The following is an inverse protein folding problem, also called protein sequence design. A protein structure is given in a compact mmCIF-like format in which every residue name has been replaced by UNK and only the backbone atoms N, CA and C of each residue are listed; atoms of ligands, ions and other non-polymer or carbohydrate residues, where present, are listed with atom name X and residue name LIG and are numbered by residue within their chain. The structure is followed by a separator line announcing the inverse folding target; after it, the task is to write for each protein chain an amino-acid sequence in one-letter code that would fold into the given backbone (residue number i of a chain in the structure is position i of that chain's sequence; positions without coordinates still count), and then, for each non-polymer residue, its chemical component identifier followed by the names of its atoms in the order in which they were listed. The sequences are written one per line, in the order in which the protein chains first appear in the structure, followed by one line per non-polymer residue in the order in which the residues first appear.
data_IF_633948295318
#
_entry.id   IF_633948295318
#
_cell.length_a   1.000
_cell.length_b   1.000
_cell.length_c   1.000
_cell.angle_alpha   90.00
_cell.angle_beta   90.00
_cell.angle_gamma   90.00
#
_symmetry.space_group_name_H-M   'P 1'
#
loop_
_entity.id
_entity.type
_entity.pdbx_description
1 polymer ?
#
# COMPACT_ATOMS: atom_id res chain seq x y z
N UNK A 1 -6.80 1.33 11.16
CA UNK A 1 -7.34 0.18 11.56
C UNK A 1 -6.72 -0.68 12.23
N UNK A 2 -5.55 -1.27 12.30
CA UNK A 2 -4.86 -1.96 13.26
C UNK A 2 -4.82 -1.49 14.88
N UNK A 3 -4.82 0.17 15.03
CA UNK A 3 -4.73 0.13 16.74
C UNK A 3 -6.38 0.00 16.97
N UNK A 4 -7.29 0.40 16.25
CA UNK A 4 -8.72 -0.05 16.49
C UNK A 4 -9.17 -1.46 17.07
N UNK A 5 -8.93 -2.24 16.22
CA UNK A 5 -8.70 -3.45 16.49
C UNK A 5 -7.95 -4.12 17.89
N UNK A 6 -7.16 -3.31 18.14
CA UNK A 6 -6.23 -3.54 19.52
C UNK A 6 -4.89 -4.29 18.72
N UNK A 7 -4.69 -4.21 17.42
CA UNK A 7 -3.24 -5.08 17.19
C UNK A 7 -2.27 -3.41 17.57
N UNK A 8 -1.17 -3.80 18.05
CA UNK A 8 0.05 -2.95 17.98
C UNK A 8 0.32 -2.43 17.09
N UNK A 9 1.49 -0.97 17.00
CA UNK A 9 2.39 -1.07 15.94
C UNK A 9 3.59 -1.70 15.72
N UNK A 10 4.18 -2.20 14.58
CA UNK A 10 3.60 -1.71 13.36
C UNK A 10 2.47 -2.21 12.49
N UNK A 11 1.23 -1.53 12.13
CA UNK A 11 -0.03 -2.28 11.72
C UNK A 11 -0.36 -2.76 10.59
N UNK A 12 0.50 -2.52 9.36
CA UNK A 12 0.27 -3.34 8.17
C UNK A 12 0.65 -5.02 8.66
N UNK A 13 1.85 -4.94 9.08
CA UNK A 13 2.25 -6.60 8.85
C UNK A 13 0.99 -7.18 9.96
N UNK A 14 0.79 -6.70 10.68
CA UNK A 14 0.09 -7.66 11.60
C UNK A 14 -1.29 -7.81 10.80
N UNK A 15 -1.79 -7.01 10.09
CA UNK A 15 -3.26 -6.98 9.29
C UNK A 15 -2.56 -7.98 8.29
N UNK A 16 -1.79 -8.07 7.77
CA UNK A 16 -1.79 -8.61 6.51
C UNK A 16 -1.11 -10.40 6.89
N UNK A 17 -0.72 -10.30 7.88
CA UNK A 17 -0.50 -11.72 8.84
C UNK A 17 -1.82 -12.58 9.20
N UNK A 18 -2.71 -11.72 9.94
CA UNK A 18 -3.82 -11.92 10.59
C UNK A 18 -4.93 -12.39 9.40
N UNK A 19 -5.05 -11.52 8.16
CA UNK A 19 -5.80 -11.56 7.55
C UNK A 19 -5.76 -12.94 6.39
N UNK A 20 -5.21 -13.39 6.53
CA UNK A 20 -4.55 -14.89 5.77
C UNK A 20 -5.65 -15.84 6.61
N UNK A 21 -5.79 -15.50 8.38
CA UNK A 21 -6.67 -16.41 9.08
C UNK A 21 -8.43 -15.95 8.82
N UNK A 22 -8.41 -15.19 8.19
CA UNK A 22 -9.71 -15.02 8.37
C UNK A 22 -10.61 -14.97 6.68
N UNK A 23 -11.45 -14.61 6.44
CA UNK A 23 -12.78 -14.53 5.07
C UNK A 23 -12.82 -12.82 5.10
N UNK A 24 -13.21 -13.00 4.01
CA UNK A 24 -13.62 -10.96 3.88
C UNK A 24 -15.14 -11.40 3.94
N UNK A 25 -15.36 -11.30 5.39
CA UNK A 25 -16.90 -11.35 5.59
C UNK A 25 -17.58 -10.08 6.02
N UNK A 26 -16.61 -8.69 6.66
CA UNK A 26 -17.62 -7.67 6.68
C UNK A 26 -17.67 -6.72 5.53
N UNK A 27 -18.89 -6.23 5.22
CA UNK A 27 -19.22 -5.22 3.92
C UNK A 27 -18.62 -3.78 4.55
N UNK A 28 -17.57 -3.94 3.65
CA UNK A 28 -16.44 -2.18 3.58
C UNK A 28 -16.94 -1.93 2.65
N UNK A 29 -17.37 -0.40 1.84
CA UNK A 29 -17.09 0.20 1.09
C UNK A 29 -15.80 0.31 0.26
N UNK A 30 -16.44 0.30 -1.11
CA UNK A 30 -15.22 0.28 -2.18
C UNK A 30 -14.59 1.93 -2.53
N UNK A 31 -13.27 2.49 -2.17
CA UNK A 31 -13.68 4.22 -2.10
C UNK A 31 -13.51 4.20 -3.42
N UNK A 32 -14.30 5.18 -3.92
CA UNK A 32 -14.71 6.00 -4.93
C UNK A 32 -14.43 7.20 -5.52
N UNK A 33 -13.04 7.16 -6.10
CA UNK A 33 -12.27 8.73 -6.74
C UNK A 33 -12.04 8.20 -8.27
N UNK A 34 -12.30 9.65 -8.95
CA UNK A 34 -12.57 10.03 -10.05
C UNK A 34 -10.95 9.54 -10.39
N UNK A 35 -10.68 9.52 -11.88
CA UNK A 35 -9.38 9.41 -12.91
C UNK A 35 -8.34 7.82 -11.93
N UNK A 36 -7.01 8.54 -11.52
CA UNK A 36 -6.25 7.59 -11.21
C UNK A 36 -5.83 8.15 -9.88
N UNK A 37 -6.55 8.99 -9.21
CA UNK A 37 -6.35 9.18 -7.92
C UNK A 37 -6.53 8.32 -6.47
N UNK A 38 -6.19 8.10 -5.34
CA UNK A 38 -6.83 7.14 -4.41
C UNK A 38 -7.14 8.02 -3.03
N UNK A 39 -8.21 7.68 -2.71
CA UNK A 39 -8.75 8.31 -1.50
C UNK A 39 -8.99 6.83 -0.32
N UNK A 40 -8.59 6.51 0.67
CA UNK A 40 -8.51 5.63 1.60
C UNK A 40 -9.49 6.46 3.05
N UNK A 41 -9.47 7.98 2.96
CA UNK A 41 -10.82 8.08 3.95
C UNK A 41 -11.73 7.16 4.21
N UNK A 42 -12.58 7.25 3.59
CA UNK A 42 -13.73 6.93 3.63
C UNK A 42 -14.29 5.09 3.99
N UNK A 43 -12.93 4.70 3.36
CA UNK A 43 -12.49 3.15 3.84
C UNK A 43 -12.09 3.14 5.54
N UNK A 44 -11.26 4.13 6.04
CA UNK A 44 -10.99 4.26 7.34
C UNK A 44 -11.70 4.85 8.25
N UNK A 45 -13.16 5.56 7.73
CA UNK A 45 -14.29 5.91 8.46
C UNK A 45 -15.04 4.84 8.70
N UNK A 46 -15.45 3.90 7.86
CA UNK A 46 -16.35 3.25 7.47
C UNK A 46 -15.58 1.60 8.22
N UNK A 47 -14.49 1.55 8.48
CA UNK A 47 -14.00 0.96 9.19
C UNK A 47 -14.28 0.79 10.70
N UNK A 48 -13.98 2.49 11.10
CA UNK A 48 -14.13 2.88 12.66
C UNK A 48 -15.53 2.57 12.74
N UNK A 49 -16.95 3.13 12.00
CA UNK A 49 -18.03 3.17 12.37
C UNK A 49 -18.30 1.82 12.31
N UNK A 50 -17.68 0.70 11.89
CA UNK A 50 -18.50 -0.56 11.80
C UNK A 50 -18.10 -1.13 13.29
N UNK A 51 -16.51 -0.85 13.39
CA UNK A 51 -16.21 -1.19 15.12
C UNK A 51 -16.43 -0.96 16.36
N UNK A 52 -16.82 0.34 15.61
CA UNK A 52 -17.73 1.33 17.14
C UNK A 52 -19.25 0.96 17.01
N UNK A 53 -19.82 0.51 16.27
CA UNK A 53 -21.07 0.06 16.35
C UNK A 53 -21.54 -1.26 16.71
N UNK A 54 -20.27 -2.48 16.51
CA UNK A 54 -20.28 -3.92 16.96
C UNK A 54 -20.17 -3.78 18.61
N UNK A 55 -19.38 -2.65 18.98
CA UNK A 55 -18.92 -2.43 20.47
C UNK A 55 -20.15 -1.87 21.19
N UNK A 56 -20.83 -1.51 20.82
CA UNK A 56 -21.88 -0.44 21.23
C UNK A 56 -23.35 -1.94 21.54
N UNK A 57 -23.07 -2.59 20.31
CA UNK A 57 -23.76 -3.69 20.63
C UNK A 57 -23.20 -5.13 21.69
N UNK A 58 -22.10 -5.12 21.77
CA UNK A 58 -21.46 -5.90 22.60
C UNK A 58 -21.66 -7.10 21.72
N UNK A 59 -21.06 -6.39 20.43
CA UNK A 59 -21.24 -7.98 19.41
C UNK A 59 -19.22 -8.33 18.98
N UNK A 60 -19.11 -9.46 19.74
CA UNK A 60 -17.48 -9.91 19.20
C UNK A 60 -17.08 -9.76 17.76
N UNK A 61 -16.17 -9.09 17.43
CA UNK A 61 -15.37 -8.35 16.41
C UNK A 61 -14.29 -9.62 16.03
N UNK A 62 -15.01 -10.32 15.31
CA UNK A 62 -13.61 -11.43 14.59
C UNK A 62 -12.83 -10.80 13.47
N UNK A 63 -11.16 -10.18 14.62
CA UNK A 63 -10.11 -9.38 14.18
C UNK A 63 -9.58 -10.09 12.49
N UNK A 64 -9.42 -11.48 12.05
CA UNK A 64 -8.80 -12.05 11.58
C UNK A 64 -10.29 -11.38 10.22
N UNK A 65 -11.21 -11.96 10.32
CA UNK A 65 -12.02 -11.72 9.17
C UNK A 65 -12.26 -9.95 8.72
N UNK A 66 -12.10 -9.07 10.41
CA UNK A 66 -11.89 -7.86 9.83
C UNK A 66 -10.52 -7.22 8.99
N UNK A 67 -9.54 -7.46 9.28
CA UNK A 67 -8.49 -7.55 8.76
C UNK A 67 -8.56 -8.20 6.96
N UNK A 68 -8.59 -8.98 6.77
CA UNK A 68 -9.34 -9.76 5.52
C UNK A 68 -10.13 -9.13 4.72
N UNK A 69 -11.19 -8.22 5.51
CA UNK A 69 -12.02 -7.78 4.78
C UNK A 69 -11.74 -6.17 4.43
N UNK A 70 -11.08 -5.43 5.38
CA UNK A 70 -10.56 -4.34 5.20
C UNK A 70 -9.19 -4.83 3.87
N UNK A 71 -8.33 -5.44 3.90
CA UNK A 71 -7.34 -5.48 2.89
C UNK A 71 -7.61 -6.17 1.77
N UNK A 72 -8.97 -6.67 1.65
CA UNK A 72 -9.69 -6.96 0.10
C UNK A 72 -9.68 -5.74 -0.01
N UNK A 73 -10.33 -4.99 0.29
CA UNK A 73 -10.91 -3.97 -0.01
C UNK A 73 -9.88 -2.45 -0.60
N UNK A 74 -8.77 -2.67 0.27
CA UNK A 74 -7.66 -1.90 -0.28
C UNK A 74 -6.84 -2.12 -0.74
N UNK A 75 -6.88 -3.45 -0.84
CA UNK A 75 -5.86 -3.58 -2.35
C UNK A 75 -6.89 -3.81 -3.71
N UNK A 76 -7.95 -4.20 -3.58
CA UNK A 76 -8.98 -4.04 -5.06
C UNK A 76 -8.29 -2.33 -5.53
N UNK A 77 -8.38 -1.41 -4.48
CA UNK A 77 -8.51 0.02 -5.16
C UNK A 77 -7.28 0.01 -6.07
N UNK A 78 -6.79 0.02 -5.05
CA UNK A 78 -4.76 -0.23 -6.07
C UNK A 78 -5.03 -1.17 -7.41
N UNK A 79 -5.26 -2.08 -7.18
CA UNK A 79 -5.06 -3.47 -8.64
C UNK A 79 -6.10 -2.68 -9.74
N UNK A 80 -7.29 -2.26 -9.14
CA UNK A 80 -8.61 -1.64 -10.28
C UNK A 80 -7.89 -0.45 -10.90
N UNK A 81 -7.14 0.73 -9.98
CA UNK A 81 -6.49 1.64 -10.30
C UNK A 81 -5.49 1.35 -11.37
N UNK A 82 -4.18 0.63 -11.03
CA UNK A 82 -3.20 0.12 -11.91
C UNK A 82 -3.96 -0.17 -13.66
N UNK A 83 -5.15 -1.40 -13.29
CA UNK A 83 -5.72 -1.39 -14.33
C UNK A 83 -5.81 -0.59 -15.65
N UNK A 84 -6.59 0.39 -14.60
CA UNK A 84 -7.04 1.92 -15.77
C UNK A 84 -5.97 2.80 -15.78
N UNK A 85 -4.84 2.26 -15.24
CA UNK A 85 -4.00 3.64 -15.80
C UNK A 85 -3.23 2.35 -16.83
N UNK A 86 -3.04 1.22 -17.21
CA UNK A 86 -2.48 0.30 -17.82
C UNK A 86 -3.44 0.91 -19.22
N UNK A 87 -4.47 0.99 -19.01
CA UNK A 87 -5.30 1.23 -20.00
C UNK A 87 -5.00 2.43 -21.00
N UNK A 88 -5.38 3.12 -20.14
CA UNK A 88 -4.69 4.86 -20.36
C UNK A 88 -3.02 4.53 -21.08
N UNK A 89 -2.45 4.00 -20.86
CA UNK A 89 -0.70 4.01 -21.24
C UNK A 89 -0.67 2.86 -21.84
N UNK A 90 -1.02 2.58 -23.05
CA UNK A 90 -0.95 0.86 -23.52
C UNK A 90 0.05 0.55 -23.97
N UNK A 91 1.15 1.05 -24.08
CA UNK A 91 2.85 1.01 -24.30
C UNK A 91 3.35 0.75 -23.09
N UNK A 92 3.01 0.72 -21.71
CA UNK A 92 3.39 -0.09 -20.68
C UNK A 92 4.08 -0.88 -21.08
N UNK A 93 5.35 -1.49 -20.48
CA UNK A 93 5.86 -2.48 -20.44
C UNK A 93 6.35 -3.49 -19.27
N UNK A 94 6.16 -2.33 -18.04
CA UNK A 94 6.85 -2.53 -17.00
C UNK A 94 6.57 -2.08 -15.93
N UNK A 95 6.12 -2.53 -14.86
CA UNK A 95 5.05 -2.36 -13.97
C UNK A 95 5.79 -2.66 -12.22
N UNK A 96 5.89 -1.89 -11.68
CA UNK A 96 7.42 -2.16 -10.53
C UNK A 96 6.35 -1.31 -9.22
N UNK A 97 6.47 -2.39 -8.06
CA UNK A 97 6.09 -2.01 -6.92
C UNK A 97 7.19 -1.25 -6.14
N UNK A 98 6.56 -0.12 -5.18
CA UNK A 98 7.87 0.37 -4.42
C UNK A 98 7.21 0.77 -3.20
N UNK A 99 8.11 1.12 -1.57
CA UNK A 99 7.71 1.53 -0.45
C UNK A 99 7.26 0.01 0.23
N UNK A 100 6.56 0.47 1.59
CA UNK A 100 6.36 -0.18 2.33
C UNK A 100 5.08 -1.08 2.47
N UNK A 101 4.31 -0.61 1.03
CA UNK A 101 2.74 -1.50 1.00
C UNK A 101 3.37 -2.84 0.02
N UNK A 102 4.88 -2.33 -0.52
CA UNK A 102 5.31 -3.82 -1.57
C UNK A 102 5.54 -4.85 -0.91
N UNK A 103 5.59 -4.70 0.32
CA UNK A 103 5.72 -6.22 1.27
C UNK A 103 4.51 -6.59 1.79
N UNK A 104 3.70 -5.92 1.33
CA UNK A 104 2.41 -7.15 1.78
C UNK A 104 1.61 -8.49 0.78
N UNK A 105 1.69 -9.29 1.60
CA UNK A 105 1.94 -10.56 0.41
C UNK A 105 0.31 -11.13 -0.18
N UNK A 106 -0.34 -10.02 0.00
CA UNK A 106 -1.65 -10.35 -0.62
C UNK A 106 -1.52 -9.54 -2.23
N UNK A 107 -0.97 -8.56 -1.63
CA UNK A 107 -0.71 -7.79 -2.29
C UNK A 107 0.16 -8.06 -3.79
N UNK A 108 0.97 -8.57 -3.66
CA UNK A 108 1.87 -9.23 -4.30
C UNK A 108 1.12 -10.71 -5.10
N UNK A 109 0.90 -11.44 -4.45
CA UNK A 109 0.00 -12.11 -4.80
C UNK A 109 -0.63 -11.51 -6.19
N UNK A 110 -1.65 -10.18 -5.36
CA UNK A 110 -2.91 -10.09 -6.59
C UNK A 110 -1.95 -9.57 -7.76
N UNK A 111 -0.97 -8.46 -7.35
CA UNK A 111 -0.18 -8.33 -9.10
C UNK A 111 0.54 -9.45 -9.86
N UNK A 112 0.86 -10.49 -9.30
CA UNK A 112 1.23 -11.79 -10.00
C UNK A 112 0.35 -12.39 -10.80
N UNK A 113 -1.13 -12.11 -10.30
CA UNK A 113 -2.12 -12.85 -10.85
C UNK A 113 -2.90 -12.17 -12.13
N UNK A 114 -2.41 -10.28 -11.59
CA UNK A 114 -3.55 -9.68 -12.84
C UNK A 114 -2.52 -8.77 -13.75
N UNK A 115 -1.25 -9.19 -13.67
CA UNK A 115 -0.48 -8.45 -14.45
C UNK A 115 0.62 -9.26 -15.14
N UNK A 116 0.95 -10.58 -14.88
CA UNK A 116 1.90 -11.38 -15.22
C UNK A 116 2.27 -11.36 -16.81
N UNK A 117 1.31 -10.91 -17.73
CA UNK A 117 1.66 -10.38 -19.07
C UNK A 117 2.78 -9.17 -18.80
N UNK A 118 2.67 -8.18 -17.89
CA UNK A 118 4.11 -7.39 -17.86
C UNK A 118 5.52 -7.47 -17.52
N UNK A 119 6.02 -7.09 -17.84
CA UNK A 119 7.73 -7.06 -16.95
C UNK A 119 7.07 -6.60 -15.29
N UNK A 120 7.01 -7.54 -14.42
CA UNK A 120 6.56 -7.02 -13.22
C UNK A 120 7.66 -6.97 -12.03
N UNK A 121 7.86 -5.99 -11.48
CA UNK A 121 9.22 -5.94 -11.07
C UNK A 121 8.56 -5.65 -9.41
N UNK A 122 8.67 -6.80 -8.81
CA UNK A 122 8.54 -6.95 -7.41
C UNK A 122 9.72 -6.47 -6.15
N UNK A 123 10.44 -5.84 -5.48
CA UNK A 123 11.60 -5.72 -4.99
C UNK A 123 11.32 -6.50 -3.51
N UNK A 124 12.61 -7.24 -3.46
CA UNK A 124 12.92 -8.22 -2.04
C UNK A 124 12.37 -7.49 -1.03
N UNK A 125 11.84 -8.51 -0.60
CA UNK A 125 11.40 -7.97 1.28
C UNK A 125 12.30 -6.93 1.95
N UNK A 126 13.20 -7.23 1.64
CA UNK A 126 14.72 -6.36 2.85
C UNK A 126 14.82 -4.80 1.78
N UNK A 127 14.44 -4.47 0.86
CA UNK A 127 14.10 -3.23 -0.01
C UNK A 127 13.24 -2.78 0.15
N UNK A 128 11.70 -2.89 0.44
CA UNK A 128 10.45 -2.02 0.03
C UNK A 128 10.20 -1.34 1.63
N UNK A 129 11.27 -1.15 2.48
CA UNK A 129 11.37 0.30 3.37
C UNK A 129 12.62 0.86 3.12
N UNK A 130 12.58 1.92 3.84
CA UNK A 130 13.64 2.87 3.83
C UNK A 130 14.97 1.76 4.60
N UNK A 131 15.87 1.73 3.38
CA UNK A 131 17.47 1.71 3.98
C UNK A 131 18.46 2.59 2.94
N UNK A 132 19.23 2.20 3.73
CA UNK A 132 20.79 2.73 2.76
C UNK A 132 21.09 2.68 1.63
N UNK A 133 20.54 1.52 1.09
CA UNK A 133 20.81 0.74 0.17
C UNK A 133 20.38 1.82 -1.33
N UNK A 134 19.35 2.48 -1.11
CA UNK A 134 18.02 3.10 -1.66
C UNK A 134 19.26 4.68 -2.23
N UNK A 135 19.41 5.10 -0.78
CA UNK A 135 20.49 6.48 -0.82
C UNK A 135 21.63 6.36 -1.61
N UNK A 136 22.19 5.15 -1.13
CA UNK A 136 23.60 5.32 -2.01
C UNK A 136 23.50 5.16 -3.38
N UNK A 137 22.49 4.05 -3.77
CA UNK A 137 22.41 4.27 -5.19
C UNK A 137 21.92 5.55 -5.77
N UNK A 138 20.95 5.99 -5.17
CA UNK A 138 21.09 7.76 -5.48
C UNK A 138 22.05 8.15 -5.88
N UNK A 139 22.71 8.70 -4.83
CA UNK A 139 24.11 9.50 -4.28
C UNK A 139 24.93 9.21 -5.32
N UNK A 140 25.19 7.59 -5.79
CA UNK A 140 25.89 7.26 -6.83
C UNK A 140 25.53 7.85 -7.99
N UNK A 141 24.11 7.36 -8.68
CA UNK A 141 23.59 8.31 -9.86
C UNK A 141 23.84 10.01 -9.82
N UNK A 142 23.71 10.26 -8.68
CA UNK A 142 24.09 11.74 -8.56
C UNK A 142 25.42 12.19 -8.74
N UNK A 143 26.18 10.96 -8.44
CA UNK A 143 27.73 11.67 -8.07
C UNK A 143 28.42 11.70 -10.09
N UNK A 144 27.73 10.60 -10.32
CA UNK A 144 28.10 10.59 -11.80
C UNK A 144 27.61 11.40 -13.02
N UNK A 145 26.97 12.21 -12.46
CA UNK A 145 25.66 13.31 -13.47
C UNK A 145 26.83 14.47 -12.81
N UNK A 146 27.71 14.59 -11.47
CA UNK A 146 28.28 15.81 -11.26
C UNK A 146 27.47 16.62 -10.42
N UNK A 147 26.12 16.19 -9.91
CA UNK A 147 25.06 16.78 -8.95
C UNK A 147 25.94 16.57 -7.56
N UNK A 148 25.83 18.03 -6.97
CA UNK A 148 26.42 18.09 -5.65
C UNK A 148 25.53 18.89 -4.85
N UNK A 149 25.37 19.44 -3.99
CA UNK A 149 24.82 20.31 -3.16
C UNK A 149 25.75 20.51 -2.07
N UNK A 150 26.03 21.77 -1.44
CA UNK A 150 26.73 22.67 -0.52
C UNK A 150 26.29 22.25 0.49
N UNK A 151 27.36 22.46 1.70
CA UNK A 151 27.52 21.77 3.49
C UNK A 151 26.05 22.18 4.47
N UNK A 152 25.66 23.62 3.44
CA UNK A 152 24.20 24.08 4.12
C UNK A 152 23.10 23.78 3.87
N UNK A 153 22.92 23.11 3.28
CA UNK A 153 21.68 22.12 2.19
C UNK A 153 20.98 21.45 3.38
N UNK A 154 19.68 21.89 3.30
CA UNK A 154 18.33 21.49 4.30
C UNK A 154 18.21 20.84 4.05
N UNK A 155 17.29 19.32 4.93
CA UNK A 155 16.71 18.49 3.91
C UNK A 155 14.84 18.97 3.82
N UNK A 156 14.53 18.31 2.94
CA UNK A 156 12.91 18.97 2.13
C UNK A 156 12.07 18.41 2.73
N UNK A 157 11.12 18.13 3.65
CA UNK A 157 10.32 17.56 3.83
C UNK A 157 9.38 16.63 2.55
N UNK A 158 9.13 17.51 1.91
CA UNK A 158 8.47 17.20 0.62
C UNK A 158 8.96 17.76 -0.67
N UNK A 159 9.36 17.01 -1.40
CA UNK A 159 9.69 17.13 -3.01
C UNK A 159 8.79 17.25 -4.21
N UNK A 160 8.35 17.46 -4.99
CA UNK A 160 7.83 17.04 -6.30
C UNK A 160 8.75 15.87 -7.00
N UNK A 161 7.99 15.11 -7.29
CA UNK A 161 8.70 13.85 -8.30
C UNK A 161 9.65 14.10 -9.47
N UNK A 162 9.07 15.69 -10.29
CA UNK A 162 9.45 16.79 -11.27
C UNK A 162 10.77 17.40 -10.63
N UNK A 163 11.09 17.87 -9.23
CA UNK A 163 11.97 18.84 -8.99
C UNK A 163 13.09 17.06 -8.65
#
# INVERSE_FOLDING_TARGET
VARVIGLEYPGGPKIDKLSKEGKPSYPLPTPKVDGLNFSFSGLKNATLQLVNKMNMKHEEINKADLSCSFQEVALSVLIDKLKKALKEYPDTKTVLTAGGVSANSRLRELMSENFSNYDLILPPLKYCTDNATMIGVAAFHYLEHGKFVEFDASSKPSMSIEE
#
